data_IF_733097212823
#
_entry.id   IF_733097212823
#
_cell.length_a   1.000
_cell.length_b   1.000
_cell.length_c   1.000
_cell.angle_alpha   90.00
_cell.angle_beta   90.00
_cell.angle_gamma   90.00
#
_symmetry.space_group_name_H-M   'P 1'
#
loop_
_entity.id
_entity.type
_entity.pdbx_description
1 polymer ?
#
# COMPACT_ATOMS: atom_id res chain seq x y z
N UNK A 1 5.69 8.52 9.98
CA UNK A 1 4.46 8.59 9.49
C UNK A 1 4.62 10.54 8.91
N UNK A 2 5.45 10.77 8.04
CA UNK A 2 5.63 11.89 7.45
C UNK A 2 4.70 12.25 6.44
N UNK A 3 4.40 13.16 6.28
CA UNK A 3 2.96 14.08 5.29
C UNK A 3 1.59 13.43 5.52
N UNK A 4 1.41 13.08 6.58
CA UNK A 4 0.34 12.78 6.86
C UNK A 4 -0.81 14.31 7.48
N UNK A 5 -2.07 13.88 7.22
CA UNK A 5 -3.24 15.22 8.27
C UNK A 5 -3.49 14.69 9.37
N UNK A 6 -3.28 15.35 10.02
CA UNK A 6 -3.66 15.23 11.42
C UNK A 6 -5.10 16.16 12.00
N UNK A 7 -5.23 17.21 11.04
CA UNK A 7 -6.05 17.93 11.65
C UNK A 7 -6.14 19.20 12.78
N UNK A 8 -4.86 19.20 12.72
CA UNK A 8 -4.17 20.37 14.02
C UNK A 8 -3.18 20.91 13.22
N UNK A 9 -2.42 22.27 13.59
CA UNK A 9 -1.40 23.04 12.65
C UNK A 9 0.26 22.53 13.58
N UNK A 10 -0.43 22.75 15.21
CA UNK A 10 1.16 22.51 16.02
C UNK A 10 1.62 21.16 16.02
N UNK A 11 2.46 20.81 16.19
CA UNK A 11 3.55 19.50 16.67
C UNK A 11 2.97 18.65 18.16
N UNK A 12 3.09 19.87 19.02
CA UNK A 12 2.26 19.07 20.16
C UNK A 12 1.10 18.49 20.31
N UNK A 13 -0.11 19.17 19.21
CA UNK A 13 -1.02 18.07 19.29
C UNK A 13 -1.08 17.08 18.38
N UNK A 14 0.01 16.93 17.49
CA UNK A 14 0.40 15.77 16.27
C UNK A 14 1.33 14.59 17.12
N UNK A 15 1.91 15.21 18.31
CA UNK A 15 2.72 14.22 19.02
C UNK A 15 2.16 13.41 19.99
N UNK A 16 0.94 14.23 20.59
CA UNK A 16 0.33 13.53 21.44
C UNK A 16 -0.83 12.36 20.96
N UNK A 17 -0.50 12.27 19.56
CA UNK A 17 -1.82 11.09 19.00
C UNK A 17 -0.95 9.84 18.85
N UNK A 18 0.75 9.99 18.91
CA UNK A 18 1.59 9.05 18.57
C UNK A 18 2.21 8.40 19.34
N UNK A 19 2.13 6.97 19.87
CA UNK A 19 2.86 6.47 20.61
C UNK A 19 4.12 6.12 20.28
N UNK A 20 5.31 6.47 20.40
CA UNK A 20 6.41 6.35 19.82
C UNK A 20 7.67 5.92 20.76
N UNK A 21 8.70 5.94 20.60
CA UNK A 21 10.15 6.19 21.34
C UNK A 21 10.09 6.88 22.26
N UNK A 22 9.47 8.16 22.22
CA UNK A 22 9.62 9.61 22.61
C UNK A 22 8.80 9.18 24.11
N UNK A 23 7.66 8.21 24.34
CA UNK A 23 7.10 7.81 25.00
C UNK A 23 7.63 6.67 25.77
N UNK A 24 7.89 5.78 25.30
CA UNK A 24 8.42 4.76 25.66
C UNK A 24 9.72 4.33 25.06
N UNK A 25 10.65 4.01 25.13
CA UNK A 25 12.00 3.44 24.69
C UNK A 25 12.20 2.45 23.99
N UNK A 26 11.40 1.17 23.98
CA UNK A 26 11.17 -0.09 23.28
C UNK A 26 10.78 0.30 21.79
N UNK A 27 9.94 1.31 22.26
CA UNK A 27 9.27 1.76 20.81
C UNK A 27 10.25 2.25 19.54
N UNK A 28 9.92 2.11 18.08
CA UNK A 28 10.36 2.61 17.56
C UNK A 28 9.86 4.41 17.17
N UNK A 29 10.93 5.34 16.88
CA UNK A 29 10.44 6.35 16.35
C UNK A 29 10.01 6.70 15.30
N UNK A 30 8.89 7.91 15.49
CA UNK A 30 8.13 8.06 14.84
C UNK A 30 8.25 9.22 14.01
N UNK A 31 8.94 9.29 12.78
CA UNK A 31 9.36 10.37 11.88
C UNK A 31 8.05 10.71 11.76
N UNK A 32 6.96 12.03 12.14
CA UNK A 32 5.87 12.75 11.44
C UNK A 32 5.57 14.29 11.28
N UNK A 33 7.20 14.08 10.57
CA UNK A 33 7.54 15.93 10.21
C UNK A 33 6.73 16.03 8.79
N UNK A 34 6.66 17.22 8.43
CA UNK A 34 5.63 17.37 7.21
C UNK A 34 4.43 16.87 6.95
N UNK A 35 4.10 17.00 8.60
CA UNK A 35 1.89 17.18 8.44
C UNK A 35 1.47 18.45 7.72
N UNK A 36 0.39 17.99 6.61
CA UNK A 36 -0.23 18.46 6.09
C UNK A 36 -1.18 19.22 6.80
N UNK A 37 -1.49 20.42 6.53
CA UNK A 37 -1.93 21.98 7.60
C UNK A 37 -3.62 21.58 6.81
N UNK A 38 -3.75 21.06 5.10
CA UNK A 38 -5.09 21.31 5.29
C UNK A 38 -5.44 20.13 4.27
N UNK A 39 -6.97 20.13 3.82
CA UNK A 39 -7.26 18.91 3.50
C UNK A 39 -6.84 18.50 1.66
N UNK A 40 -6.44 19.58 1.46
CA UNK A 40 -6.33 19.73 0.08
C UNK A 40 -5.40 18.53 -0.69
N UNK A 41 -4.37 18.29 -0.13
CA UNK A 41 -3.66 16.99 -0.44
C UNK A 41 -4.74 15.35 -0.40
N UNK A 42 -5.30 15.66 0.25
CA UNK A 42 -6.59 14.06 0.66
C UNK A 42 -8.24 14.71 -0.28
N UNK A 43 -8.21 15.78 -0.64
CA UNK A 43 -9.67 15.74 -2.03
C UNK A 43 -8.73 15.91 -3.29
N UNK A 44 -7.36 15.98 -3.43
CA UNK A 44 -7.04 15.95 -4.64
C UNK A 44 -6.04 15.37 -5.15
N UNK A 45 -5.51 14.26 -3.85
CA UNK A 45 -4.69 13.08 -4.17
C UNK A 45 -5.04 11.57 -3.92
N UNK A 46 -4.07 10.83 -3.23
CA UNK A 46 -4.45 9.79 -2.67
C UNK A 46 -4.77 9.66 -0.99
N UNK A 47 -5.23 8.63 -0.52
CA UNK A 47 -5.67 8.17 0.91
C UNK A 47 -4.01 8.80 1.55
N UNK A 48 -3.85 8.92 2.49
CA UNK A 48 -2.89 8.41 3.71
C UNK A 48 -2.39 7.00 3.77
N UNK A 49 -1.00 6.97 3.03
CA UNK A 49 0.04 5.54 3.19
C UNK A 49 -0.52 4.96 1.54
N UNK A 50 -1.30 5.47 0.70
CA UNK A 50 -1.25 4.83 -0.63
C UNK A 50 -0.90 5.96 -1.62
N UNK A 51 -0.62 5.57 -2.28
CA UNK A 51 0.67 5.85 -3.09
C UNK A 51 0.39 6.12 -4.56
N UNK A 52 0.09 7.33 -5.33
CA UNK A 52 -0.28 7.11 -6.98
C UNK A 52 0.58 6.90 -7.83
N UNK A 53 0.20 5.95 -8.60
CA UNK A 53 1.23 5.05 -9.48
C UNK A 53 0.34 5.16 -10.80
N UNK A 54 0.37 5.73 -12.00
CA UNK A 54 -0.10 6.58 -12.83
C UNK A 54 -1.24 7.24 -12.27
N UNK A 55 -2.62 6.70 -12.83
CA UNK A 55 -3.62 7.04 -13.01
C UNK A 55 -4.46 6.62 -11.21
N UNK A 56 -3.88 5.34 -10.60
CA UNK A 56 -4.57 4.95 -9.24
C UNK A 56 -3.27 5.21 -8.29
N UNK A 57 -4.47 4.73 -7.20
CA UNK A 57 -3.84 4.77 -5.90
C UNK A 57 -3.57 3.45 -5.14
N UNK A 58 -2.38 3.68 -5.24
CA UNK A 58 -1.73 1.95 -4.39
C UNK A 58 -1.24 1.80 -2.93
N UNK A 59 -1.97 0.74 -2.38
CA UNK A 59 -1.26 0.72 -1.12
C UNK A 59 -0.40 -1.02 -0.82
N UNK A 60 0.80 -1.18 -0.57
CA UNK A 60 1.45 -2.01 -0.59
C UNK A 60 1.31 -2.91 0.52
N UNK A 61 1.28 -4.23 1.07
CA UNK A 61 1.45 -4.87 1.97
C UNK A 61 1.87 -6.18 2.23
N UNK A 62 3.15 -6.02 2.26
CA UNK A 62 3.75 -7.30 2.57
C UNK A 62 3.13 -8.34 3.34
N UNK A 63 2.52 -9.05 3.38
CA UNK A 63 1.74 -10.01 4.20
C UNK A 63 1.35 -11.30 3.67
N UNK A 64 2.25 -12.50 3.75
CA UNK A 64 1.73 -14.00 3.42
C UNK A 64 0.22 -14.35 3.22
N UNK A 65 -0.62 -13.93 2.53
CA UNK A 65 -2.16 -14.11 3.05
C UNK A 65 -3.07 -14.97 1.40
N UNK A 66 -3.58 -16.03 1.69
CA UNK A 66 -4.62 -16.21 0.13
C UNK A 66 -5.16 -15.10 -0.28
N UNK A 67 -5.51 -15.27 -1.63
CA UNK A 67 -6.15 -14.34 -2.66
C UNK A 67 -7.64 -13.49 -1.60
N UNK A 68 -8.08 -14.72 -1.01
CA UNK A 68 -9.36 -14.34 -0.27
C UNK A 68 -9.84 -13.31 0.68
N UNK A 69 -8.40 -13.50 1.12
CA UNK A 69 -7.87 -13.17 2.82
C UNK A 69 -7.42 -11.13 2.14
N UNK A 70 -6.57 -11.38 1.54
CA UNK A 70 -6.11 -9.79 0.42
C UNK A 70 -7.34 -8.86 -0.09
N UNK A 71 -8.24 -9.90 -0.82
CA UNK A 71 -9.41 -9.33 -0.99
C UNK A 71 -10.03 -8.54 0.11
N UNK A 72 -10.53 -9.82 0.86
CA UNK A 72 -11.13 -9.23 2.59
C UNK A 72 -10.43 -7.92 3.08
N UNK A 73 -9.19 -8.01 2.95
CA UNK A 73 -8.71 -6.79 4.10
C UNK A 73 -8.35 -5.39 2.83
N UNK A 74 -8.65 -5.37 1.81
CA UNK A 74 -8.95 -4.50 0.98
C UNK A 74 -9.88 -3.76 1.31
N UNK A 75 -11.18 -4.83 1.39
CA UNK A 75 -12.76 -4.09 1.57
C UNK A 75 -12.98 -3.56 2.94
N UNK A 76 -11.92 -3.88 3.66
CA UNK A 76 -11.96 -3.79 5.27
C UNK A 76 -11.80 -2.32 5.02
N UNK A 77 -10.92 -1.60 4.42
CA UNK A 77 -10.12 -0.54 4.13
C UNK A 77 -11.30 0.38 3.20
N UNK A 78 -12.51 0.36 2.28
CA UNK A 78 -13.33 0.44 1.32
C UNK A 78 -12.81 1.04 -0.04
N UNK A 79 -11.35 0.08 -0.25
CA UNK A 79 -10.65 -0.72 -1.62
C UNK A 79 -11.30 -1.68 -1.77
N UNK A 80 -10.36 -1.65 -2.93
CA UNK A 80 -10.32 -3.68 -3.74
C UNK A 80 -8.65 -3.48 -3.82
N UNK A 81 -8.39 -5.06 -4.03
CA UNK A 81 -7.53 -5.78 -5.02
C UNK A 81 -7.34 -4.74 -6.45
N UNK A 82 -6.05 -4.36 -6.08
CA UNK A 82 -5.87 -3.55 -7.66
C UNK A 82 -6.36 -4.20 -9.15
N UNK A 83 -7.13 -3.82 -10.01
CA UNK A 83 -7.23 -4.08 -10.93
C UNK A 83 -6.17 -3.34 -12.40
N UNK A 84 -4.93 -4.41 -11.99
CA UNK A 84 -3.85 -3.74 -13.25
C UNK A 84 -4.07 -4.73 -14.57
N UNK A 85 -3.64 -2.92 -15.40
CA UNK A 85 -4.17 -2.76 -16.87
C UNK A 85 -2.80 -2.67 -17.83
N UNK A 86 -2.35 -1.52 -16.93
CA UNK A 86 -1.32 -0.63 -18.12
C UNK A 86 -0.58 -0.33 -16.88
N UNK A 87 0.79 0.04 -16.81
CA UNK A 87 1.68 0.94 -16.12
C UNK A 87 2.55 0.01 -14.97
N UNK A 88 2.50 -1.38 -15.91
CA UNK A 88 3.89 -2.08 -15.20
C UNK A 88 4.66 -2.33 -14.99
N UNK A 89 5.86 -1.50 -15.75
CA UNK A 89 7.09 -0.99 -15.09
C UNK A 89 6.89 -0.16 -14.19
N UNK A 90 5.91 1.05 -13.59
CA UNK A 90 5.80 1.89 -12.47
C UNK A 90 5.42 1.21 -11.54
N UNK A 91 4.15 0.09 -11.56
CA UNK A 91 4.11 -0.58 -10.45
C UNK A 91 5.20 -1.45 -10.00
N UNK A 92 5.78 -2.28 -10.86
CA UNK A 92 6.97 -2.85 -10.53
C UNK A 92 8.34 -2.25 -9.52
N UNK A 93 8.07 -0.74 -10.33
CA UNK A 93 9.33 -0.25 -9.63
C UNK A 93 8.73 0.36 -8.11
N UNK A 94 7.67 0.90 -8.00
CA UNK A 94 7.18 0.96 -7.12
C UNK A 94 7.03 0.26 -5.57
N UNK A 95 6.50 -0.85 -6.15
CA UNK A 95 6.54 -2.20 -5.25
C UNK A 95 7.94 -2.72 -4.63
N UNK A 96 9.29 -1.94 -6.05
CA UNK A 96 10.34 -2.32 -5.28
C UNK A 96 11.07 -1.12 -4.24
N UNK A 97 10.42 -0.19 -4.51
CA UNK A 97 10.91 0.90 -3.63
C UNK A 97 9.62 0.62 -2.78
N UNK A 98 8.89 0.05 -2.12
CA UNK A 98 8.19 -0.26 -0.71
C UNK A 98 8.94 -1.17 -0.11
N UNK A 99 9.68 -2.79 -0.38
CA UNK A 99 10.33 -3.55 -0.05
C UNK A 99 11.58 -4.26 -0.33
N UNK A 100 12.62 -3.45 0.33
CA UNK A 100 14.37 -3.76 -0.15
C UNK A 100 14.47 -4.92 -0.91
N UNK A 101 13.74 -6.17 -0.35
CA UNK A 101 14.14 -7.89 -0.34
C UNK A 101 13.15 -8.12 -1.15
N UNK A 102 12.22 -7.37 -2.02
CA UNK A 102 11.32 -7.68 -2.93
C UNK A 102 11.94 -8.22 -4.21
N UNK A 103 11.91 -9.60 -4.54
CA UNK A 103 12.55 -10.16 -5.62
C UNK A 103 11.69 -10.12 -6.73
N UNK A 104 11.22 -8.87 -7.60
CA UNK A 104 10.52 -8.97 -9.14
C UNK A 104 10.23 -10.54 -9.99
N UNK A 105 11.11 -11.04 -9.84
CA UNK A 105 11.05 -12.26 -10.26
C UNK A 105 10.76 -13.31 -9.77
N UNK A 106 10.60 -13.35 -9.13
CA UNK A 106 9.94 -14.69 -8.04
C UNK A 106 8.68 -14.17 -6.73
N UNK A 107 8.96 -13.47 -6.71
CA UNK A 107 7.82 -12.38 -5.76
C UNK A 107 6.50 -12.04 -6.26
N UNK A 108 5.67 -12.96 -6.18
CA UNK A 108 4.11 -12.29 -6.44
C UNK A 108 3.20 -11.62 -5.53
N UNK A 109 2.35 -10.89 -6.72
CA UNK A 109 1.43 -10.18 -5.14
C UNK A 109 -0.30 -9.87 -5.87
N UNK A 110 -0.72 -10.15 -5.14
CA UNK A 110 -2.59 -10.16 -5.56
C UNK A 110 -2.95 -9.20 -5.96
N UNK A 111 -3.46 -9.25 -7.34
CA UNK A 111 -4.42 -8.12 -8.14
C UNK A 111 -5.33 -8.89 -8.75
N UNK A 112 -6.01 -8.19 -9.34
CA UNK A 112 -6.97 -8.31 -10.69
C UNK A 112 -7.15 -7.95 -12.06
N UNK A 113 -7.74 -9.10 -12.95
CA UNK A 113 -7.22 -8.72 -13.91
C UNK A 113 -8.22 -9.36 -14.67
N UNK A 114 -8.31 -8.26 -15.62
CA UNK A 114 -10.01 -9.18 -16.56
C UNK A 114 -10.33 -10.21 -17.40
N UNK A 115 -8.76 -10.46 -17.76
CA UNK A 115 -8.48 -11.41 -18.83
C UNK A 115 -8.39 -12.92 -18.31
N UNK A 116 -8.39 -13.13 -16.58
CA UNK A 116 -8.12 -14.31 -15.95
C UNK A 116 -9.56 -14.37 -15.47
N UNK A 117 -9.74 -15.33 -16.17
CA UNK A 117 -11.48 -15.98 -16.42
C UNK A 117 -11.45 -17.26 -15.05
N UNK A 118 -10.29 -18.11 -15.31
CA UNK A 118 -10.00 -19.06 -14.29
C UNK A 118 -8.77 -19.26 -12.85
N UNK A 119 -9.00 -19.21 -11.95
CA UNK A 119 -7.66 -19.16 -10.90
C UNK A 119 -7.75 -17.89 -10.37
N UNK A 120 -6.49 -17.00 -9.53
CA UNK A 120 -6.56 -15.54 -9.25
C UNK A 120 -5.43 -14.81 -9.93
N UNK A 121 -5.66 -13.88 -9.97
CA UNK A 121 -4.53 -13.11 -10.55
C UNK A 121 -3.32 -12.75 -9.72
N UNK A 122 -1.95 -12.67 -10.16
CA UNK A 122 -0.66 -13.01 -9.08
C UNK A 122 -0.11 -11.56 -10.20
N UNK A 123 0.75 -10.38 -9.62
CA UNK A 123 1.67 -9.56 -10.71
C UNK A 123 2.85 -10.17 -10.08
N UNK A 124 3.97 -10.61 -11.40
CA UNK A 124 4.78 -11.20 -11.22
C UNK A 124 6.00 -11.06 -12.12
N UNK A 125 7.42 -10.70 -12.18
CA UNK A 125 7.84 -10.32 -13.50
C UNK A 125 7.41 -9.37 -14.54
N UNK A 126 6.93 -8.03 -14.10
CA UNK A 126 5.94 -6.80 -14.86
C UNK A 126 4.70 -7.90 -15.65
N UNK A 127 3.97 -8.76 -15.35
CA UNK A 127 3.03 -9.23 -15.80
C UNK A 127 1.96 -9.55 -15.18
N UNK A 128 0.92 -9.88 -15.73
CA UNK A 128 -0.24 -10.55 -14.55
C UNK A 128 -0.13 -12.30 -15.35
N UNK A 129 -0.20 -12.59 -13.82
CA UNK A 129 -0.43 -14.50 -14.20
C UNK A 129 -1.80 -15.17 -13.43
N UNK A 130 -2.42 -16.13 -13.92
CA UNK A 130 -3.42 -16.85 -13.06
C UNK A 130 -2.21 -18.13 -12.43
N UNK A 131 -2.84 -17.66 -10.95
CA UNK A 131 -2.57 -18.83 -10.17
C UNK A 131 -3.16 -19.87 -9.41
N UNK A 132 -2.98 -20.50 -8.31
CA UNK A 132 -3.82 -20.89 -7.20
C UNK A 132 -4.19 -20.03 -6.41
N UNK A 133 -5.68 -19.75 -6.29
CA UNK A 133 -5.66 -18.80 -5.03
C UNK A 133 -5.54 -19.27 -3.37
N UNK A 134 -5.46 -20.36 -3.04
CA UNK A 134 -4.97 -20.71 -2.04
C UNK A 134 -3.68 -20.52 -1.96
N UNK A 135 -2.63 -20.19 -2.47
CA UNK A 135 -1.29 -19.64 -2.36
C UNK A 135 -0.87 -18.71 -1.66
N UNK A 136 -0.47 -18.28 -0.53
CA UNK A 136 0.45 -17.43 0.67
C UNK A 136 1.16 -16.93 -0.31
N UNK A 137 0.81 -15.53 -0.71
CA UNK A 137 1.60 -14.83 -1.69
C UNK A 137 1.47 -13.12 -0.33
#
# INVERSE_FOLDING_TARGET
ARNNWWGFNTSVAVSGRIHDRTDDETLLRVDYSQWKLNNYSLLHGCEPGYTRVGDACYLYVGAPVTHEEAKAFCKKDNASLPFLQKWYWDVQYWIFDQQPEYLWEYDMVWVQHLDVISGCAAFVYRQVRSVDCNLNL
#
